data_IF_902654484868
#
_entry.id   IF_902654484868
#
_cell.length_a   1.000
_cell.length_b   1.000
_cell.length_c   1.000
_cell.angle_alpha   90.00
_cell.angle_beta   90.00
_cell.angle_gamma   90.00
#
_symmetry.space_group_name_H-M   'P 1'
#
loop_
_entity.id
_entity.type
_entity.pdbx_description
1 polymer ?
#
# COMPACT_ATOMS: atom_id res chain seq x y z
N UNK A 1 36.31 2.42 -13.02
CA UNK A 1 34.94 2.72 -13.72
C UNK A 1 34.75 2.56 -14.54
N UNK A 2 34.24 2.22 -15.64
CA UNK A 2 33.74 2.65 -16.85
C UNK A 2 32.49 3.08 -16.77
N UNK A 3 32.34 4.30 -17.50
CA UNK A 3 31.35 5.07 -17.13
C UNK A 3 29.75 4.61 -17.69
N UNK A 4 29.66 3.14 -17.83
CA UNK A 4 27.96 2.37 -18.70
C UNK A 4 27.40 2.31 -17.46
N UNK A 5 27.78 2.15 -16.03
CA UNK A 5 26.89 2.39 -14.86
C UNK A 5 26.61 2.81 -13.98
N UNK A 6 26.48 4.12 -14.35
CA UNK A 6 25.12 5.07 -13.34
C UNK A 6 23.93 4.96 -13.84
N UNK A 7 23.10 4.79 -13.06
CA UNK A 7 21.73 5.18 -13.42
C UNK A 7 21.53 6.89 -13.80
N UNK A 8 20.03 6.93 -14.20
CA UNK A 8 19.81 8.85 -14.28
C UNK A 8 19.08 8.74 -12.59
N UNK A 9 18.82 8.21 -12.05
CA UNK A 9 17.90 8.00 -10.70
C UNK A 9 17.66 6.82 -9.83
N UNK A 10 18.21 6.54 -8.68
CA UNK A 10 18.20 4.99 -7.59
C UNK A 10 16.82 5.60 -6.34
N UNK A 11 16.23 4.33 -6.86
CA UNK A 11 15.18 4.30 -5.59
C UNK A 11 15.72 3.41 -4.14
N UNK A 12 15.45 4.19 -3.29
CA UNK A 12 15.79 2.84 -2.11
C UNK A 12 14.44 2.36 -1.75
N UNK A 13 14.46 1.21 -1.48
CA UNK A 13 13.54 0.66 -1.17
C UNK A 13 12.65 -0.51 -2.46
N UNK A 14 11.97 -1.43 -2.01
CA UNK A 14 11.13 -2.59 -3.30
C UNK A 14 9.85 -2.96 -2.59
N UNK A 15 9.51 -2.09 -1.61
CA UNK A 15 7.47 -2.31 -1.42
C UNK A 15 7.19 -1.71 -2.11
N UNK A 16 5.76 -1.72 -2.13
CA UNK A 16 4.61 -0.77 -3.16
C UNK A 16 5.58 -0.17 -3.60
N UNK A 17 5.74 1.31 -2.99
CA UNK A 17 5.67 2.65 -3.27
C UNK A 17 7.12 2.51 -4.09
N UNK A 18 8.11 1.76 -3.51
CA UNK A 18 9.16 1.54 -4.75
C UNK A 18 9.58 1.47 -5.81
N UNK A 19 8.79 0.27 -5.64
CA UNK A 19 8.54 -0.69 -6.94
C UNK A 19 7.80 0.03 -8.47
N UNK A 20 6.82 0.51 -7.47
CA UNK A 20 5.52 1.71 -8.34
C UNK A 20 6.59 2.94 -8.51
N UNK A 21 7.03 3.43 -7.94
CA UNK A 21 8.11 4.57 -8.31
C UNK A 21 8.85 4.70 -9.25
N UNK A 22 9.74 2.85 -9.16
CA UNK A 22 10.94 2.66 -10.04
C UNK A 22 10.10 2.06 -11.23
N UNK A 23 8.99 1.57 -11.47
CA UNK A 23 8.32 1.57 -12.65
C UNK A 23 8.07 2.65 -13.44
N UNK A 24 7.08 3.66 -12.75
CA UNK A 24 6.86 4.45 -13.42
C UNK A 24 8.21 5.77 -14.02
N UNK A 25 9.71 5.94 -13.56
CA UNK A 25 10.63 6.40 -13.67
C UNK A 25 11.21 5.71 -14.71
N UNK A 26 10.97 4.38 -15.17
CA UNK A 26 12.30 3.71 -15.88
C UNK A 26 10.89 4.34 -17.39
N UNK A 27 9.82 3.73 -17.24
CA UNK A 27 8.54 4.24 -18.32
C UNK A 27 8.11 5.78 -18.49
N UNK A 28 9.32 6.78 -17.88
CA UNK A 28 9.18 7.70 -18.38
C UNK A 28 10.80 8.17 -19.20
N UNK A 29 11.52 6.96 -19.47
CA UNK A 29 12.80 7.01 -19.74
C UNK A 29 13.77 7.00 -19.63
N UNK A 30 13.99 7.17 -17.76
CA UNK A 30 15.09 7.07 -16.84
C UNK A 30 15.51 5.32 -16.67
N UNK A 31 16.73 5.55 -16.98
CA UNK A 31 17.51 4.30 -15.91
C UNK A 31 17.15 4.47 -14.51
N UNK A 32 17.17 3.61 -14.58
CA UNK A 32 16.46 3.00 -12.66
C UNK A 32 17.12 1.63 -12.49
N UNK A 33 18.03 2.73 -11.22
CA UNK A 33 18.64 1.53 -10.40
C UNK A 33 17.76 1.39 -9.07
N UNK A 34 17.49 0.44 -8.68
CA UNK A 34 16.47 0.20 -6.75
C UNK A 34 17.67 -0.28 -5.99
N UNK A 35 17.53 -0.09 -5.08
CA UNK A 35 18.59 -0.80 -3.77
C UNK A 35 17.69 -1.31 -2.48
N UNK A 36 17.55 -2.30 -2.11
CA UNK A 36 16.85 -2.44 -0.56
C UNK A 36 17.39 -4.04 -0.74
N UNK A 37 17.09 -3.69 1.36
CA UNK A 37 17.62 -5.03 1.95
C UNK A 37 16.74 -5.95 1.86
N UNK A 38 15.77 -6.44 1.33
CA UNK A 38 14.77 -7.18 0.87
C UNK A 38 13.73 -7.22 -0.32
N UNK A 39 13.48 -8.88 -0.66
CA UNK A 39 13.06 -9.07 -1.52
C UNK A 39 11.23 -8.41 -1.68
N UNK A 40 10.63 -7.88 -2.57
CA UNK A 40 9.51 -7.75 -2.82
C UNK A 40 8.49 -8.46 -1.39
N UNK A 41 8.59 -9.81 -1.25
CA UNK A 41 7.73 -10.77 -0.62
C UNK A 41 8.16 -10.67 0.89
N UNK A 42 9.20 -10.34 1.06
CA UNK A 42 9.43 -10.12 2.40
C UNK A 42 9.30 -8.66 3.16
N UNK A 43 8.31 -7.77 2.10
CA UNK A 43 8.22 -6.52 2.39
C UNK A 43 6.55 -6.31 3.47
N UNK A 44 6.43 -5.63 3.96
CA UNK A 44 5.67 -4.80 4.62
C UNK A 44 4.03 -4.93 3.94
N UNK A 45 4.66 -4.79 2.33
CA UNK A 45 4.00 -4.56 1.42
C UNK A 45 2.91 -5.98 1.05
N UNK A 46 3.57 -7.20 1.49
CA UNK A 46 3.25 -8.60 0.84
C UNK A 46 2.27 -8.94 1.78
N UNK A 47 2.19 -8.12 2.70
CA UNK A 47 1.16 -8.69 4.53
C UNK A 47 0.03 -7.68 3.63
N UNK A 48 0.35 -6.75 2.93
CA UNK A 48 -1.43 -6.09 3.54
C UNK A 48 -2.39 -6.50 2.51
N UNK A 49 -3.52 -6.51 2.85
CA UNK A 49 -5.02 -7.54 2.43
C UNK A 49 -5.08 -7.79 1.20
N UNK A 50 -4.26 -6.38 0.26
CA UNK A 50 -4.98 -5.05 -0.06
C UNK A 50 -6.44 -4.70 -0.84
N UNK A 51 -7.31 -3.75 0.33
CA UNK A 51 -7.95 -3.53 -1.12
C UNK A 51 -8.06 -1.82 -1.41
N UNK A 52 -8.38 -1.46 -2.71
CA UNK A 52 -8.54 -0.08 -2.87
C UNK A 52 -8.90 0.59 -1.74
N UNK A 53 -8.78 1.17 -1.16
CA UNK A 53 -9.75 2.09 0.12
C UNK A 53 -8.48 2.85 0.69
N UNK A 54 -8.86 4.55 1.07
CA UNK A 54 -7.66 5.35 1.69
C UNK A 54 -8.00 5.40 2.88
N UNK A 55 -7.07 4.70 3.56
CA UNK A 55 -7.17 4.36 5.30
C UNK A 55 -5.85 5.01 6.14
N UNK A 56 -6.72 5.77 6.92
CA UNK A 56 -5.52 6.01 7.87
C UNK A 56 -4.31 7.10 7.39
N UNK A 57 -4.19 7.86 6.19
CA UNK A 57 -3.53 8.64 5.79
C UNK A 57 -3.66 10.14 5.75
N UNK A 58 -2.66 11.08 5.42
CA UNK A 58 -2.80 12.54 5.32
C UNK A 58 -1.76 13.06 4.57
N UNK A 59 -1.93 14.55 4.06
CA UNK A 59 -3.99 14.96 4.59
C UNK A 59 -4.26 14.60 3.50
N UNK A 60 -5.44 14.48 3.64
CA UNK A 60 -6.83 13.33 2.92
C UNK A 60 -7.09 13.98 1.38
N UNK A 61 -6.75 15.78 1.44
CA UNK A 61 -7.29 16.03 0.07
C UNK A 61 -6.14 15.27 -1.28
N UNK A 62 -4.86 15.34 -0.32
CA UNK A 62 -3.61 14.84 -1.41
C UNK A 62 -3.86 13.45 -1.31
N UNK A 63 -4.08 12.52 -0.36
CA UNK A 63 -4.78 11.31 -0.09
C UNK A 63 -5.23 10.71 -1.40
N UNK A 64 -6.50 11.64 -1.57
CA UNK A 64 -7.83 11.45 -2.13
C UNK A 64 -7.43 11.53 -3.41
N UNK A 65 -6.49 12.51 -3.84
CA UNK A 65 -5.54 12.87 -5.87
C UNK A 65 -4.74 11.68 -5.74
N UNK A 66 -4.20 11.34 -5.22
CA UNK A 66 -3.29 9.83 -5.19
C UNK A 66 -3.90 8.64 -5.53
N UNK A 67 -5.08 8.58 -4.51
CA UNK A 67 -5.91 7.33 -4.73
C UNK A 67 -6.74 7.04 -5.91
N UNK A 68 -7.33 8.53 -6.58
CA UNK A 68 -8.17 8.26 -7.75
C UNK A 68 -7.60 8.24 -9.20
N UNK A 69 -6.31 8.80 -8.78
CA UNK A 69 -5.15 8.44 -9.84
C UNK A 69 -4.54 6.67 -9.76
N UNK A 70 -4.46 6.49 -8.80
CA UNK A 70 -4.02 4.94 -8.79
C UNK A 70 -5.51 3.83 -8.70
N UNK A 71 -6.68 4.01 -8.79
CA UNK A 71 -8.46 3.62 -8.59
C UNK A 71 -7.82 3.49 -10.37
N UNK A 72 -8.01 4.38 -11.16
CA UNK A 72 -7.66 4.58 -12.85
C UNK A 72 -6.91 3.43 -12.97
N UNK A 73 -5.95 3.46 -12.50
CA UNK A 73 -4.61 2.83 -12.77
C UNK A 73 -4.39 1.27 -12.36
N UNK A 74 -5.32 0.69 -11.25
CA UNK A 74 -5.62 -0.81 -10.55
C UNK A 74 -6.92 -1.30 -11.63
N UNK A 75 -7.79 -0.39 -11.89
CA UNK A 75 -8.85 -0.57 -13.03
C UNK A 75 -8.43 -1.44 -14.86
N UNK A 76 -7.72 -0.69 -14.50
CA UNK A 76 -6.66 -0.87 -16.03
C UNK A 76 -6.11 -2.40 -16.16
N UNK A 77 -5.51 -2.65 -14.61
CA UNK A 77 -4.44 -3.28 -14.41
C UNK A 77 -5.64 -4.75 -13.97
N UNK A 78 -7.01 -4.55 -13.70
CA UNK A 78 -7.97 -5.59 -13.26
C UNK A 78 -8.15 -6.24 -14.66
N UNK A 79 -7.89 -5.97 -15.81
CA UNK A 79 -7.96 -6.51 -17.10
C UNK A 79 -6.99 -7.68 -17.49
N UNK A 80 -6.37 -7.64 -16.51
CA UNK A 80 -4.99 -8.95 -17.32
C UNK A 80 -4.74 -9.55 -15.73
N UNK A 81 -5.39 -10.86 -15.50
CA UNK A 81 -5.58 -11.62 -14.62
C UNK A 81 -3.87 -12.08 -13.83
N UNK A 82 -2.79 -11.56 -14.62
CA UNK A 82 -1.58 -11.84 -14.05
C UNK A 82 -1.10 -10.83 -13.13
N UNK A 83 -1.73 -9.78 -12.78
CA UNK A 83 -1.93 -8.65 -12.28
C UNK A 83 -2.01 -9.04 -10.47
N UNK A 84 -3.12 -9.95 -10.79
CA UNK A 84 -3.27 -10.01 -9.16
C UNK A 84 -4.44 -9.01 -9.07
N UNK A 85 -5.03 -8.19 -9.57
CA UNK A 85 -6.01 -7.11 -9.49
C UNK A 85 -7.33 -7.47 -9.82
N UNK A 86 -8.29 -7.58 -8.94
CA UNK A 86 -9.34 -8.20 -9.42
C UNK A 86 -10.77 -6.62 -9.13
N UNK A 87 -11.50 -6.44 -9.77
CA UNK A 87 -12.53 -5.95 -9.10
C UNK A 87 -13.58 -6.66 -8.46
N UNK A 88 -13.92 -5.97 -7.44
CA UNK A 88 -14.94 -6.73 -6.21
C UNK A 88 -16.08 -6.03 -6.02
N UNK A 89 -16.99 -6.11 -6.00
CA UNK A 89 -18.35 -5.47 -4.96
C UNK A 89 -18.56 -6.26 -3.79
N UNK A 90 -18.24 -4.80 -2.56
CA UNK A 90 -18.73 -4.61 -1.22
C UNK A 90 -19.09 -4.01 -0.78
N UNK A 91 -19.26 -3.93 0.77
CA UNK A 91 -20.16 -2.95 1.79
C UNK A 91 -19.36 -2.22 2.51
N UNK A 92 -19.28 -1.20 2.42
CA UNK A 92 -19.15 -0.48 3.65
C UNK A 92 -19.99 0.13 4.60
N UNK A 93 -19.97 -0.65 5.78
CA UNK A 93 -21.10 -0.93 6.71
C UNK A 93 -20.92 0.07 7.52
N UNK A 94 -22.53 1.01 7.96
CA UNK A 94 -22.42 2.16 8.90
C UNK A 94 -22.63 1.66 10.08
N UNK A 95 -22.56 1.89 11.11
CA UNK A 95 -23.60 1.60 12.16
C UNK A 95 -24.34 2.86 13.10
N UNK A 96 -23.27 4.22 12.60
CA UNK A 96 -23.69 5.46 13.16
C UNK A 96 -24.16 6.06 12.17
N UNK A 97 -25.71 6.81 12.23
CA UNK A 97 -26.58 7.26 11.08
C UNK A 97 -25.48 8.30 10.70
N UNK A 98 -25.53 8.81 9.12
CA UNK A 98 -25.02 10.13 8.44
C UNK A 98 -23.70 10.07 8.99
N UNK A 99 -22.82 8.83 8.83
CA UNK A 99 -21.61 9.13 8.30
C UNK A 99 -21.20 8.04 7.41
N UNK A 100 -20.69 8.72 6.56
CA UNK A 100 -20.34 8.19 4.67
C UNK A 100 -18.99 8.08 4.62
N UNK A 101 -18.34 7.17 3.88
CA UNK A 101 -16.81 6.95 3.56
C UNK A 101 -16.69 8.24 3.23
N UNK A 102 -15.39 9.49 3.56
CA UNK A 102 -15.24 10.45 3.17
C UNK A 102 -14.43 9.81 1.78
N UNK A 103 -14.01 9.20 1.25
CA UNK A 103 -13.36 8.99 -0.12
C UNK A 103 -14.81 8.25 -1.26
N UNK A 104 -15.98 8.30 -0.50
CA UNK A 104 -16.69 8.11 -1.31
C UNK A 104 -17.62 9.17 -1.69
N UNK A 105 -18.32 9.11 -2.93
CA UNK A 105 -19.04 9.78 -3.76
C UNK A 105 -18.59 10.13 -5.56
N UNK A 106 -17.81 11.29 -5.84
CA UNK A 106 -17.43 11.46 -7.06
C UNK A 106 -16.32 10.85 -7.72
N UNK A 107 -16.14 9.90 -6.72
CA UNK A 107 -14.43 8.93 -6.94
C UNK A 107 -14.91 7.72 -6.99
N UNK A 108 -15.59 7.14 -6.05
CA UNK A 108 -16.86 5.47 -6.46
C UNK A 108 -17.78 5.78 -6.50
N UNK A 109 -18.12 4.96 -7.59
CA UNK A 109 -19.76 5.40 -7.56
C UNK A 109 -20.12 4.26 -6.77
N UNK A 110 -21.37 4.67 -5.46
CA UNK A 110 -21.41 4.05 -4.74
C UNK A 110 -23.33 4.10 -4.66
N UNK A 111 -23.71 3.27 -3.94
CA UNK A 111 -25.40 2.90 -3.98
C UNK A 111 -25.53 3.02 -2.65
N UNK A 112 -26.94 2.93 -1.81
CA UNK A 112 -27.10 2.67 -0.71
C UNK A 112 -27.29 0.59 -0.44
N UNK A 113 -26.95 0.10 0.25
CA UNK A 113 -27.68 -1.33 0.20
C UNK A 113 -28.70 -1.36 0.81
N UNK A 114 -29.39 -2.63 0.38
CA UNK A 114 -30.82 -3.24 0.81
C UNK A 114 -30.91 -3.43 2.07
N UNK A 115 -31.66 -3.80 2.55
CA UNK A 115 -31.86 -4.44 3.74
C UNK A 115 -31.21 -5.59 4.02
N UNK A 116 -31.38 -6.31 2.75
CA UNK A 116 -31.07 -7.89 2.73
C UNK A 116 -29.34 -8.22 2.61
N UNK A 117 -28.86 -6.81 2.49
CA UNK A 117 -27.29 -6.43 2.39
C UNK A 117 -26.57 -6.37 3.10
N UNK A 118 -27.68 -6.21 4.61
CA UNK A 118 -26.84 -5.37 5.80
C UNK A 118 -26.86 -6.83 6.41
N UNK A 119 -25.48 -6.34 7.21
CA UNK A 119 -25.21 -7.49 8.54
C UNK A 119 -25.72 -7.38 9.82
N UNK A 120 -26.33 -7.76 11.07
CA UNK A 120 -26.33 -7.66 12.34
C UNK A 120 -25.88 -6.28 12.76
N UNK A 121 -26.81 -5.44 13.24
CA UNK A 121 -26.27 -4.40 13.52
C UNK A 121 -25.71 -2.76 12.95
N UNK A 122 -25.53 -3.42 11.77
CA UNK A 122 -26.01 -2.12 10.64
C UNK A 122 -26.87 -1.47 10.66
N UNK A 123 -26.88 -0.09 10.59
CA UNK A 123 -27.66 0.99 10.29
C UNK A 123 -28.31 1.15 8.88
N UNK A 124 -26.59 1.60 8.24
CA UNK A 124 -27.36 1.37 6.35
C UNK A 124 -25.46 1.02 6.00
N UNK A 125 -25.04 0.73 4.88
CA UNK A 125 -24.04 0.41 4.51
C UNK A 125 -24.24 1.49 3.01
N UNK A 126 -22.84 1.49 1.98
CA UNK A 126 -23.11 1.73 1.31
C UNK A 126 -22.09 0.39 0.01
N UNK A 127 -22.74 0.23 -1.01
CA UNK A 127 -22.20 -0.90 -2.06
C UNK A 127 -21.27 -0.13 -2.97
N UNK A 128 -20.51 -0.26 -3.03
CA UNK A 128 -19.27 -0.04 -4.50
C UNK A 128 -19.02 -1.38 -4.73
N UNK A 129 -17.93 -1.03 -6.60
CA UNK A 129 -16.80 -1.97 -6.47
C UNK A 129 -15.75 -1.40 -6.79
N UNK A 130 -14.46 -1.77 -6.11
CA UNK A 130 -13.41 -1.62 -5.94
C UNK A 130 -12.23 -1.97 -6.40
N UNK A 131 -11.05 -2.14 -6.81
CA UNK A 131 -10.15 -2.67 -6.69
C UNK A 131 -9.31 -3.69 -5.49
N UNK A 132 -9.49 -5.21 -5.24
CA UNK A 132 -8.85 -6.11 -4.30
C UNK A 132 -7.74 -6.59 -4.92
N UNK A 133 -6.37 -6.45 -4.51
CA UNK A 133 -5.08 -6.69 -4.97
C UNK A 133 -4.50 -8.03 -4.00
N UNK A 134 -4.41 -9.05 -4.64
CA UNK A 134 -3.58 -10.01 -4.03
C UNK A 134 -2.19 -10.14 -4.30
N UNK A 135 -1.55 -8.78 -2.89
CA UNK A 135 -0.27 -8.71 -3.06
C UNK A 135 1.06 -9.23 -3.12
N UNK A 136 0.76 -10.47 -3.24
CA UNK A 136 2.03 -11.63 -3.68
C UNK A 136 2.40 -11.68 -5.11
N UNK A 137 1.04 -12.32 -6.08
CA UNK A 137 1.19 -11.65 -7.17
C UNK A 137 1.69 -10.16 -7.72
N UNK A 138 0.64 -9.38 -7.34
CA UNK A 138 0.87 -8.30 -7.74
C UNK A 138 2.37 -7.69 -7.40
N UNK A 139 3.07 -7.90 -6.34
CA UNK A 139 4.29 -7.00 -6.58
C UNK A 139 5.54 -8.00 -7.05
N UNK A 140 5.20 -9.41 -7.22
CA UNK A 140 6.02 -10.54 -8.60
C UNK A 140 5.52 -9.83 -9.89
N UNK A 141 4.57 -9.27 -9.98
CA UNK A 141 3.92 -8.66 -11.48
C UNK A 141 4.57 -7.26 -11.97
N UNK A 142 4.78 -6.46 -10.31
CA UNK A 142 5.54 -5.18 -10.55
C UNK A 142 7.09 -5.35 -11.03
N UNK A 143 7.26 -5.99 -9.90
CA UNK A 143 8.98 -6.54 -9.80
C UNK A 143 9.53 -7.41 -11.08
N UNK A 144 8.59 -7.96 -12.37
CA UNK A 144 8.82 -8.00 -13.56
C UNK A 144 8.93 -7.15 -14.30
N UNK A 145 7.86 -6.56 -14.40
CA UNK A 145 7.41 -5.41 -14.90
C UNK A 145 8.84 -4.48 -14.71
N UNK A 146 9.02 -3.58 -13.46
CA UNK A 146 10.43 -3.37 -13.67
C UNK A 146 11.58 -4.28 -14.43
N UNK A 147 11.90 -5.35 -14.17
CA UNK A 147 12.57 -5.82 -14.82
C UNK A 147 12.96 -5.84 -16.48
N UNK A 148 11.28 -5.94 -16.87
CA UNK A 148 10.69 -5.72 -18.57
C UNK A 148 11.31 -4.50 -18.87
N UNK A 149 11.22 -3.04 -18.05
CA UNK A 149 11.76 -1.76 -18.48
C UNK A 149 13.34 -1.80 -17.76
N UNK A 150 13.77 -2.70 -18.24
CA UNK A 150 15.68 -2.84 -17.50
C UNK A 150 15.82 -2.11 -16.13
N UNK A 151 15.37 -2.16 -15.63
CA UNK A 151 15.73 -1.36 -14.25
C UNK A 151 16.47 -2.85 -13.25
N UNK A 152 17.40 -2.22 -12.78
CA UNK A 152 18.85 -2.76 -12.61
C UNK A 152 18.29 -3.06 -10.72
N UNK A 153 18.91 -4.07 -10.43
CA UNK A 153 18.62 -4.09 -9.02
C UNK A 153 19.73 -4.55 -7.98
N UNK A 154 19.73 -3.86 -6.85
CA UNK A 154 20.94 -4.10 -6.41
C UNK A 154 20.00 -4.51 -4.77
N UNK A 155 20.15 -6.38 -4.11
CA UNK A 155 19.61 -6.62 -2.89
C UNK A 155 21.26 -6.17 -1.93
N UNK A 156 20.94 -5.69 -1.34
CA UNK A 156 21.89 -4.97 -0.01
C UNK A 156 21.72 -3.78 1.05
N UNK A 157 21.53 -3.74 2.22
CA UNK A 157 20.79 -2.92 3.36
C UNK A 157 21.90 -1.87 3.24
N UNK A 158 21.52 -0.81 3.26
CA UNK A 158 22.19 0.71 3.62
C UNK A 158 22.32 1.08 5.23
N UNK A 159 23.25 1.64 5.52
CA UNK A 159 23.72 2.32 6.74
C UNK A 159 22.96 3.93 6.72
N UNK A 160 23.43 4.71 5.45
CA UNK A 160 23.76 6.10 5.27
C UNK A 160 23.16 6.39 3.72
N UNK A 161 22.37 7.05 3.08
CA UNK A 161 22.21 7.83 2.29
C UNK A 161 23.31 7.96 1.42
N UNK A 162 24.59 7.75 1.65
CA UNK A 162 26.02 7.75 1.34
C UNK A 162 26.03 6.74 0.86
N UNK A 163 26.02 5.64 1.32
CA UNK A 163 26.50 3.98 1.01
C UNK A 163 25.01 3.97 -0.23
N UNK A 164 24.52 4.49 -1.06
CA UNK A 164 23.43 4.38 -2.16
C UNK A 164 24.17 4.16 -3.39
N UNK A 165 25.34 4.52 -3.18
CA UNK A 165 26.09 4.77 -5.10
C UNK A 165 25.58 5.55 -5.84
N UNK A 166 25.80 4.89 -7.04
CA UNK A 166 25.37 5.77 -8.32
C UNK A 166 25.46 7.00 -8.76
N UNK A 167 26.39 7.65 -8.63
CA UNK A 167 27.69 9.32 -8.25
C UNK A 167 26.61 9.99 -7.93
N UNK A 168 25.88 11.60 -8.53
CA UNK A 168 25.76 12.41 -8.25
C UNK A 168 23.92 12.40 -8.56
N UNK A 169 23.80 10.87 -9.01
CA UNK A 169 22.33 11.22 -9.13
C UNK A 169 21.18 11.57 -8.52
N UNK A 170 20.19 11.45 -8.81
CA UNK A 170 19.03 12.32 -7.62
C UNK A 170 18.18 10.59 -6.86
N UNK A 171 17.85 10.73 -5.24
CA UNK A 171 17.58 9.20 -4.60
C UNK A 171 16.24 9.27 -4.41
N UNK A 172 15.35 8.14 -4.86
CA UNK A 172 14.55 8.56 -4.41
C UNK A 172 14.17 7.39 -3.17
N UNK A 173 13.76 7.89 -1.79
CA UNK A 173 14.04 7.60 -0.55
C UNK A 173 12.30 6.65 -0.52
N UNK A 174 11.76 5.36 -0.66
CA UNK A 174 10.78 4.83 -0.54
C UNK A 174 10.34 3.85 0.47
N UNK A 175 11.82 3.75 1.24
CA UNK A 175 11.64 2.61 2.39
C UNK A 175 11.13 2.79 3.61
N UNK A 176 10.04 2.71 3.11
CA UNK A 176 9.10 2.53 4.42
C UNK A 176 9.30 3.30 6.04
N UNK A 177 9.48 2.23 7.04
CA UNK A 177 9.79 2.67 8.24
C UNK A 177 10.79 3.05 8.27
N UNK A 178 11.91 2.42 7.53
CA UNK A 178 13.73 2.34 7.51
C UNK A 178 14.03 3.68 6.81
N UNK A 179 13.03 4.75 7.03
CA UNK A 179 13.47 5.92 5.94
C UNK A 179 13.88 6.86 7.09
N UNK A 180 12.70 6.64 7.96
CA UNK A 180 13.31 7.41 9.10
C UNK A 180 14.93 7.14 9.93
N UNK A 181 15.34 6.40 10.31
CA UNK A 181 16.71 6.31 10.17
C UNK A 181 17.76 6.52 9.16
N UNK A 182 17.36 6.78 7.68
CA UNK A 182 17.87 7.13 6.76
C UNK A 182 18.28 8.33 6.59
N UNK A 183 16.70 9.30 7.00
CA UNK A 183 16.83 10.57 6.78
C UNK A 183 16.33 11.26 8.11
N UNK A 184 16.80 10.69 9.01
CA UNK A 184 16.72 11.11 10.64
C UNK A 184 15.63 12.00 11.05
N UNK A 185 14.47 11.42 9.95
CA UNK A 185 12.90 11.49 10.08
C UNK A 185 12.15 11.05 11.81
N UNK A 186 12.16 11.52 12.69
CA UNK A 186 11.69 11.19 13.88
C UNK A 186 9.66 11.28 13.92
N UNK A 187 9.15 11.52 12.88
CA UNK A 187 7.73 11.29 12.49
C UNK A 187 7.36 10.20 12.37
N UNK A 188 8.33 8.97 11.76
CA UNK A 188 7.74 7.61 11.69
C UNK A 188 7.56 6.89 12.63
N UNK A 189 5.91 6.31 12.74
CA UNK A 189 6.17 5.75 13.65
C UNK A 189 5.49 4.20 13.32
N UNK A 190 5.63 2.85 14.03
CA UNK A 190 5.24 1.35 13.70
C UNK A 190 3.85 1.37 14.15
N UNK A 191 3.11 1.36 13.15
CA UNK A 191 1.78 1.01 13.67
C UNK A 191 1.44 -0.08 13.01
N UNK A 192 1.22 -1.26 14.04
CA UNK A 192 1.41 -2.88 13.99
C UNK A 192 -0.44 -2.95 14.39
N UNK A 193 -0.20 -3.56 12.60
CA UNK A 193 -1.56 -4.93 12.06
C UNK A 193 -1.13 -6.04 12.17
N UNK A 194 -2.34 -7.04 12.64
CA UNK A 194 -2.54 -8.24 12.41
C UNK A 194 -3.62 -8.50 11.84
N UNK A 195 -3.65 -9.48 10.95
CA UNK A 195 -4.56 -10.39 9.94
C UNK A 195 -4.51 -11.79 9.86
N UNK A 196 -5.89 -12.16 9.80
CA UNK A 196 -5.82 -14.00 9.81
C UNK A 196 -6.41 -14.15 8.65
N UNK A 197 -5.56 -15.02 8.00
CA UNK A 197 -6.15 -15.38 6.68
C UNK A 197 -6.43 -16.71 6.78
N UNK A 198 -7.70 -17.06 6.20
CA UNK A 198 -8.80 -18.22 6.06
C UNK A 198 -9.09 -18.52 4.96
N UNK A 199 -9.47 -20.08 4.51
CA UNK A 199 -9.92 -20.89 3.09
C UNK A 199 -10.79 -20.04 2.71
N UNK A 200 -11.06 -19.50 1.39
CA UNK A 200 -12.42 -19.38 1.46
C UNK A 200 -13.59 -19.88 0.78
N UNK A 201 -14.71 -20.15 1.65
CA UNK A 201 -15.98 -20.83 1.78
C UNK A 201 -16.75 -20.44 0.53
N UNK A 202 -15.99 -19.50 -0.93
CA UNK A 202 -16.92 -19.38 -1.86
C UNK A 202 -17.32 -17.90 -1.38
N UNK A 203 -17.06 -16.72 -0.71
CA UNK A 203 -17.26 -15.36 -0.85
C UNK A 203 -16.66 -14.92 -1.79
N UNK A 204 -17.66 -14.00 -2.53
CA UNK A 204 -17.23 -12.96 -3.44
C UNK A 204 -17.12 -11.84 -3.25
N UNK A 205 -18.07 -11.21 -2.39
CA UNK A 205 -18.17 -9.59 -1.83
C UNK A 205 -17.35 -9.58 -0.16
N UNK A 206 -16.69 -8.52 -0.38
CA UNK A 206 -16.13 -7.85 0.88
C UNK A 206 -17.08 -6.83 1.68
N UNK A 207 -16.84 -6.73 3.01
CA UNK A 207 -17.21 -6.31 4.00
C UNK A 207 -16.16 -5.25 4.76
N UNK A 208 -16.23 -4.01 4.53
CA UNK A 208 -15.80 -2.79 6.02
C UNK A 208 -16.51 -2.24 6.92
N UNK A 209 -16.08 -2.59 8.01
CA UNK A 209 -16.78 -1.80 9.46
C UNK A 209 -16.08 -1.37 10.04
N UNK A 210 -15.75 0.14 9.69
CA UNK A 210 -14.79 1.31 10.86
C UNK A 210 -15.60 1.67 11.85
N UNK A 211 -16.71 1.42 11.83
CA UNK A 211 -17.94 2.17 13.19
C UNK A 211 -17.63 1.11 14.13
N UNK A 212 -17.02 -0.33 14.09
CA UNK A 212 -17.17 -1.10 14.95
C UNK A 212 -16.60 -0.68 16.01
N UNK A 213 -17.00 -0.24 17.75
CA UNK A 213 -16.35 0.46 19.00
C UNK A 213 -15.17 -0.86 19.36
N UNK A 214 -15.47 -1.96 19.01
CA UNK A 214 -13.85 -2.71 19.15
C UNK A 214 -12.72 -2.88 17.77
N UNK A 215 -12.80 -1.34 16.56
CA UNK A 215 -11.86 -1.03 16.02
C UNK A 215 -12.45 -1.59 14.60
N UNK A 216 -11.69 -1.30 13.28
CA UNK A 216 -11.90 -1.58 12.30
C UNK A 216 -12.23 -3.17 12.14
N UNK A 217 -13.30 -3.90 11.32
CA UNK A 217 -13.21 -5.11 10.79
C UNK A 217 -13.54 -4.77 9.42
N UNK A 218 -12.74 -6.04 8.63
CA UNK A 218 -12.79 -6.26 7.31
C UNK A 218 -12.57 -7.46 6.72
N UNK A 219 -13.39 -7.57 6.33
CA UNK A 219 -13.59 -9.47 5.17
C UNK A 219 -13.38 -9.33 3.61
N UNK A 220 -12.25 -9.66 3.36
CA UNK A 220 -12.19 -8.99 2.28
C UNK A 220 -11.96 -10.80 1.20
N UNK A 221 -12.50 -11.22 0.45
CA UNK A 221 -11.79 -12.51 0.22
C UNK A 221 -11.71 -12.15 -1.54
N UNK A 222 -10.63 -13.07 -1.15
CA UNK A 222 -9.75 -13.50 -3.08
C UNK A 222 -10.32 -14.55 -3.74
N UNK A 223 -9.44 -15.49 -4.31
CA UNK A 223 -9.95 -16.28 -5.33
C UNK A 223 -10.07 -17.37 -4.02
N UNK A 224 -8.49 -17.84 -3.73
CA UNK A 224 -8.60 -19.00 -2.77
C UNK A 224 -8.96 -18.62 -1.44
N UNK A 225 -8.56 -17.42 -0.49
CA UNK A 225 -8.38 -16.93 0.52
C UNK A 225 -9.31 -15.80 0.80
N UNK A 226 -9.55 -16.07 2.08
CA UNK A 226 -10.05 -14.19 2.50
C UNK A 226 -9.08 -13.73 3.67
N UNK A 227 -9.07 -12.18 3.75
CA UNK A 227 -7.99 -11.61 4.24
C UNK A 227 -9.36 -10.81 5.47
N UNK A 228 -9.25 -11.86 7.23
CA UNK A 228 -9.95 -11.27 8.00
C UNK A 228 -9.13 -10.50 8.81
N UNK A 229 -9.57 -8.77 9.01
CA UNK A 229 -8.78 -8.12 9.97
C UNK A 229 -9.71 -6.84 10.72
N UNK A 230 -8.97 -6.05 11.35
CA UNK A 230 -7.90 -6.17 11.67
C UNK A 230 -7.43 -5.48 12.75
N UNK A 231 -6.57 -5.23 13.11
CA UNK A 231 -5.28 -4.07 14.58
C UNK A 231 -4.84 -3.02 13.91
N UNK A 232 -4.80 -1.89 14.42
CA UNK A 232 -4.51 -0.45 13.85
C UNK A 232 -3.48 0.00 15.34
N UNK A 233 -2.59 -0.38 16.16
CA UNK A 233 -1.66 -0.80 17.24
C UNK A 233 -0.42 0.22 16.62
N UNK A 234 -0.71 1.40 16.88
CA UNK A 234 0.89 2.34 16.69
C UNK A 234 1.86 2.73 17.80
N UNK A 235 2.93 2.64 17.58
CA UNK A 235 3.69 2.19 18.48
C UNK A 235 4.47 1.05 18.61
N UNK A 236 3.54 0.07 18.69
CA UNK A 236 3.80 -1.58 18.70
C UNK A 236 4.79 -1.92 17.96
N UNK A 237 6.09 -2.61 18.44
CA UNK A 237 7.20 -2.91 17.28
C UNK A 237 6.94 -4.31 17.23
N UNK A 238 6.44 -5.16 17.99
CA UNK A 238 6.59 -6.69 17.85
C UNK A 238 5.93 -7.35 16.75
N UNK A 239 6.28 -8.46 16.02
CA UNK A 239 5.88 -8.84 14.91
C UNK A 239 5.10 -10.27 15.17
N UNK A 240 4.95 -10.33 16.43
CA UNK A 240 4.40 -11.81 16.52
C UNK A 240 2.99 -11.86 16.33
N UNK A 241 2.45 -13.05 16.38
CA UNK A 241 1.21 -13.64 16.04
C UNK A 241 0.53 -13.42 17.85
N UNK A 242 -0.35 -12.75 18.02
CA UNK A 242 -1.01 -12.70 19.12
C UNK A 242 -2.34 -13.58 18.61
N UNK A 243 -2.30 -14.66 19.67
CA UNK A 243 -3.95 -15.75 19.22
C UNK A 243 -4.62 -15.19 19.92
N UNK A 244 -5.33 -14.13 20.68
CA UNK A 244 -6.15 -13.52 21.58
C UNK A 244 -6.60 -12.85 20.68
N UNK A 245 -5.76 -12.12 19.73
CA UNK A 245 -5.88 -10.62 18.56
C UNK A 245 -6.72 -11.94 17.63
N UNK A 246 -5.82 -12.92 17.46
CA UNK A 246 -6.28 -13.73 15.97
C UNK A 246 -7.64 -14.46 16.03
N UNK A 247 -8.19 -14.51 17.48
CA UNK A 247 -9.28 -15.39 17.91
C UNK A 247 -10.39 -14.49 17.69
N UNK A 248 -10.20 -13.23 18.28
CA UNK A 248 -11.40 -11.70 18.03
C UNK A 248 -11.21 -11.28 16.98
N UNK A 249 -10.39 -11.42 15.68
CA UNK A 249 -10.37 -11.38 14.74
C UNK A 249 -11.03 -12.02 13.98
N UNK A 250 -11.17 -13.56 14.26
CA UNK A 250 -12.01 -14.51 13.49
C UNK A 250 -13.98 -14.61 14.14
N UNK A 251 -13.19 -14.00 14.98
CA UNK A 251 -15.10 -13.78 15.92
C UNK A 251 -16.11 -12.71 15.40
N UNK A 252 -14.69 -11.57 14.86
CA UNK A 252 -15.69 -9.98 14.63
C UNK A 252 -15.76 -10.65 12.81
N UNK A 253 -15.24 -10.90 12.11
CA UNK A 253 -15.37 -11.47 10.85
C UNK A 253 -16.16 -12.35 10.33
N UNK A 254 -16.52 -13.47 11.51
CA UNK A 254 -17.72 -14.46 11.48
C UNK A 254 -19.18 -13.57 11.81
N UNK A 255 -18.78 -12.44 12.36
CA UNK A 255 -20.19 -12.29 12.89
C UNK A 255 -20.51 -10.86 11.75
N UNK A 256 -19.68 -10.52 10.57
CA UNK A 256 -19.91 -10.50 9.23
C UNK A 256 -20.40 -11.10 8.73
N UNK A 257 -19.97 -12.61 7.91
CA UNK A 257 -20.21 -13.42 6.98
C UNK A 257 -19.72 -14.93 8.27
N UNK A 258 -21.38 -15.36 8.56
CA UNK A 258 -20.91 -16.28 9.52
C UNK A 258 -20.38 -18.01 9.03
N UNK A 259 -20.62 -17.66 7.28
CA UNK A 259 -19.72 -18.79 6.54
C UNK A 259 -18.13 -18.93 6.86
N UNK A 260 -17.58 -18.03 7.53
CA UNK A 260 -16.58 -18.23 7.97
C UNK A 260 -16.07 -18.97 9.12
N UNK A 261 -16.89 -19.07 10.12
CA UNK A 261 -17.40 -20.26 11.49
C UNK A 261 -16.51 -21.26 11.24
N UNK A 262 -16.61 -21.93 10.06
CA UNK A 262 -15.94 -23.46 9.79
C UNK A 262 -14.13 -23.18 9.03
N UNK A 263 -14.32 -21.64 8.48
CA UNK A 263 -13.40 -21.80 7.86
C UNK A 263 -11.58 -22.17 8.37
N UNK A 264 -11.00 -23.11 7.35
CA UNK A 264 -9.91 -23.39 7.51
C UNK A 264 -8.66 -22.31 7.80
N UNK A 265 -8.13 -21.86 9.17
CA UNK A 265 -6.97 -21.03 8.98
C UNK A 265 -5.87 -21.24 8.46
N UNK A 266 -5.66 -20.56 7.57
CA UNK A 266 -3.96 -20.61 6.71
C UNK A 266 -2.89 -20.17 7.14
N UNK A 267 -3.10 -18.51 7.79
CA UNK A 267 -2.22 -18.18 8.16
C UNK A 267 -2.28 -16.91 9.46
N UNK A 268 -1.09 -16.45 10.33
CA UNK A 268 -1.76 -15.49 10.96
C UNK A 268 -0.13 -14.90 10.89
N UNK A 269 -0.62 -13.55 10.34
CA UNK A 269 0.58 -12.47 10.35
C UNK A 269 -0.07 -11.27 10.55
N UNK A 270 1.83 -10.62 10.79
CA UNK A 270 1.60 -9.37 11.51
C UNK A 270 2.33 -8.41 10.51
N UNK A 271 1.98 -6.88 10.62
CA UNK A 271 2.67 -6.37 9.41
C UNK A 271 3.11 -4.74 10.43
N UNK A 272 4.43 -4.40 9.78
CA UNK A 272 4.34 -2.55 10.80
C UNK A 272 4.10 -1.67 9.45
N UNK A 273 2.64 -0.81 9.64
CA UNK A 273 2.92 -0.12 8.72
C UNK A 273 3.43 1.35 8.78
N UNK A 274 4.51 1.70 7.56
CA UNK A 274 4.95 2.95 8.25
C UNK A 274 4.00 4.08 8.66
N UNK A 275 3.48 3.88 9.75
CA UNK A 275 2.42 5.16 10.34
C UNK A 275 3.29 6.69 10.34
N UNK A 276 2.73 7.50 9.68
CA UNK A 276 3.62 9.30 9.67
C UNK A 276 2.04 10.21 9.64
N UNK A 277 2.00 11.05 10.83
CA UNK A 277 0.77 12.14 10.79
C UNK A 277 0.09 13.05 9.02
N UNK A 278 1.77 12.63 8.44
CA UNK A 278 1.14 13.32 7.10
C UNK A 278 2.46 12.37 6.26
N UNK A 279 1.72 12.17 4.92
CA UNK A 279 2.52 11.47 4.11
C UNK A 279 4.21 12.20 3.73
N UNK A 280 5.31 11.75 3.86
CA UNK A 280 6.22 12.65 3.19
C UNK A 280 6.59 12.16 1.80
N UNK A 281 6.41 13.80 0.86
CA UNK A 281 6.23 13.23 -0.57
C UNK A 281 6.88 14.93 -0.86
N UNK A 282 8.25 15.25 -0.87
CA UNK A 282 8.34 16.46 -0.57
C UNK A 282 10.59 16.26 -1.41
N UNK A 283 10.90 17.38 -1.69
CA UNK A 283 12.28 17.39 -2.06
C UNK A 283 12.71 18.10 -1.14
N UNK A 284 14.30 16.89 -1.08
CA UNK A 284 15.40 17.91 0.10
C UNK A 284 16.69 17.44 -0.65
N UNK A 285 17.92 17.27 0.05
CA UNK A 285 18.94 17.44 -0.28
C UNK A 285 20.06 16.50 0.62
N UNK A 286 20.78 15.63 -0.09
CA UNK A 286 22.19 14.79 0.83
C UNK A 286 23.44 14.77 -0.34
N UNK A 287 24.59 15.06 0.96
CA UNK A 287 25.52 15.62 0.21
C UNK A 287 25.61 15.74 -1.49
N UNK A 288 25.04 17.11 -1.43
CA UNK A 288 25.02 17.92 -2.84
C UNK A 288 23.88 17.22 -3.65
N UNK A 289 23.24 16.06 -3.29
CA UNK A 289 22.12 15.15 -4.07
C UNK A 289 20.99 15.71 -4.07
N UNK A 290 20.18 15.69 -5.01
CA UNK A 290 18.58 15.73 -4.77
C UNK A 290 18.22 14.81 -4.32
N UNK A 291 17.40 14.58 -3.11
CA UNK A 291 16.66 13.96 -2.26
C UNK A 291 15.04 13.78 -2.69
N UNK A 292 14.39 12.89 -3.35
CA UNK A 292 12.75 12.64 -3.31
C UNK A 292 11.93 11.82 -1.98
N UNK A 293 11.50 12.32 -0.80
CA UNK A 293 11.05 11.60 -0.20
C UNK A 293 9.75 11.34 -0.53
N UNK A 294 9.63 9.50 0.01
CA UNK A 294 8.03 8.70 -0.71
C UNK A 294 7.87 7.99 0.20
N UNK A 295 7.89 8.22 1.65
CA UNK A 295 7.33 7.38 2.73
C UNK A 295 6.27 8.28 3.37
N UNK A 296 6.39 6.98 4.50
CA UNK A 296 5.06 7.25 5.53
C UNK A 296 3.86 7.44 5.09
N UNK A 297 3.54 6.28 4.30
CA UNK A 297 1.92 5.99 3.96
C UNK A 297 0.95 5.53 4.65
N UNK A 298 1.29 5.12 5.85
CA UNK A 298 0.21 4.80 7.19
C UNK A 298 -0.58 3.16 6.20
N UNK A 299 -1.87 3.05 6.27
CA UNK A 299 -2.67 2.32 5.67
C UNK A 299 -3.00 2.27 4.37
N UNK A 300 -2.14 3.39 3.67
CA UNK A 300 -2.94 3.73 2.30
C UNK A 300 -1.92 3.44 1.17
N UNK A 301 -0.51 3.00 1.33
CA UNK A 301 0.44 2.44 0.45
C UNK A 301 0.25 2.16 -0.76
N UNK A 302 -0.88 1.03 -0.83
CA UNK A 302 -1.06 0.41 -2.10
C UNK A 302 -1.97 1.23 -2.63
N UNK A 303 -3.20 2.21 -1.89
CA UNK A 303 -4.19 2.62 -2.58
C UNK A 303 -3.35 4.05 -3.65
N UNK A 304 -2.64 4.65 -3.16
CA UNK A 304 -2.09 5.79 -3.38
C UNK A 304 -0.35 5.52 -4.08
N UNK A 305 -0.22 4.70 -4.30
CA UNK A 305 1.52 3.79 -5.16
C UNK A 305 1.30 4.83 -6.50
N UNK A 306 0.25 4.68 -7.30
CA UNK A 306 0.45 4.92 -8.48
C UNK A 306 0.20 6.87 -9.09
N UNK A 307 -0.70 7.37 -7.63
CA UNK A 307 -0.71 8.73 -8.03
C UNK A 307 0.96 9.36 -7.47
N UNK A 308 0.92 8.58 -6.34
CA UNK A 308 2.66 9.39 -5.80
C UNK A 308 3.31 8.76 -6.86
N UNK A 309 3.52 7.98 -7.49
CA UNK A 309 4.68 7.07 -8.26
C UNK A 309 4.69 8.43 -9.87
N UNK A 310 3.32 9.01 -10.21
CA UNK A 310 2.91 9.87 -11.02
C UNK A 310 4.04 11.52 -10.46
N UNK A 311 3.83 11.91 -9.05
CA UNK A 311 4.41 12.73 -8.45
C UNK A 311 5.83 12.86 -8.20
N UNK A 312 6.04 11.55 -8.13
CA UNK A 312 8.09 11.15 -7.91
C UNK A 312 8.15 11.75 -9.53
N UNK A 313 8.07 10.77 -10.19
CA UNK A 313 8.45 11.27 -11.80
C UNK A 313 8.44 12.92 -12.16
N UNK A 314 7.53 13.54 -11.78
CA UNK A 314 7.28 14.43 -11.58
C UNK A 314 8.70 15.95 -10.79
N UNK A 315 8.84 15.36 -9.77
CA UNK A 315 9.38 16.23 -8.94
C UNK A 315 11.11 15.73 -9.48
N UNK A 316 11.49 14.54 -9.86
CA UNK A 316 12.55 14.29 -10.25
C UNK A 316 13.21 14.80 -11.57
N UNK A 317 11.70 14.80 -12.63
CA UNK A 317 12.13 15.73 -13.59
C UNK A 317 12.49 17.36 -13.83
N UNK A 318 11.90 17.79 -12.18
CA UNK A 318 11.91 19.42 -12.14
C UNK A 318 13.57 19.60 -11.97
N UNK A 319 14.00 18.78 -11.29
CA UNK A 319 15.43 18.85 -10.57
C UNK A 319 16.83 18.60 -11.57
N UNK A 320 16.01 18.13 -13.23
CA UNK A 320 17.19 17.94 -14.22
C UNK A 320 17.46 18.90 -15.07
N UNK A 321 15.48 19.90 -14.96
CA UNK A 321 15.47 20.79 -16.35
C UNK A 321 16.36 21.80 -16.06
N UNK A 322 16.67 21.91 -14.63
CA UNK A 322 17.72 22.96 -14.27
C UNK A 322 19.09 22.88 -14.39
N UNK A 323 19.53 21.70 -14.96
CA UNK A 323 20.77 21.59 -15.03
C UNK A 323 21.22 21.68 -16.35
N UNK A 324 20.76 21.87 -17.31
CA UNK A 324 21.03 21.43 -18.99
C UNK A 324 20.77 22.78 -19.05
N UNK A 325 20.69 24.46 -18.76
CA UNK A 325 20.92 25.74 -18.68
C UNK A 325 21.85 26.25 -18.03
N UNK A 326 23.13 25.39 -17.56
CA UNK A 326 24.45 26.27 -17.25
C UNK A 326 25.47 25.95 -18.18
#
# INVERSE_FOLDING_TARGET
MTATDVADVVVVGAGVIGLTSALALAQSGLRVAVVADRLPADTVSAIAAAIWEPYDAYPKDLVLRWSVESLARFTELAADPDTGVAQREGVVLQRVPGRTAWWAGDVVAARAARPDELVDGAVSGEVCTVPVIVMPIYLEWLLASCVREGVVFEWRSLKSLDDVGHGDCPIVVAAGLVAGELTGDTRLVPVRGQIVRVANPGLTRWYIDEDNARGCTYVIPRADDVICGGTNEPGVTDRTPDSAVAQSILAAASKLEPRLVDAAVLADVVGLRPGRDEVRLDVGEHAGRRVVHSYGHGGAGVTTSWGVAGDVVRLVSEGRAGVTER
#
